data_IF_961610393849
#
_entry.id   IF_961610393849
#
_cell.length_a   1.000
_cell.length_b   1.000
_cell.length_c   1.000
_cell.angle_alpha   90.00
_cell.angle_beta   90.00
_cell.angle_gamma   90.00
#
_symmetry.space_group_name_H-M   'P 1'
#
loop_
_entity.id
_entity.type
_entity.pdbx_description
1 polymer ?
#
# COMPACT_ATOMS: atom_id res chain seq x y z
N UNK A 1 -11.66 20.62 13.63
CA UNK A 1 -10.89 20.21 12.32
C UNK A 1 -12.45 20.12 11.33
N UNK A 2 -12.45 21.30 11.07
CA UNK A 2 -13.78 21.64 10.40
C UNK A 2 -13.49 21.50 8.93
N UNK A 3 -14.63 21.02 8.17
CA UNK A 3 -14.96 20.73 6.73
C UNK A 3 -14.15 21.54 5.94
N UNK A 4 -14.15 23.09 6.17
CA UNK A 4 -14.09 24.52 5.63
C UNK A 4 -12.25 24.24 5.75
N UNK A 5 -11.53 23.84 6.63
CA UNK A 5 -10.36 23.56 6.02
C UNK A 5 -9.67 22.82 4.79
N UNK A 6 -10.36 21.77 4.77
CA UNK A 6 -10.07 21.11 3.66
C UNK A 6 -10.06 21.66 2.32
N UNK A 7 -11.05 22.50 2.34
CA UNK A 7 -11.81 23.21 1.05
C UNK A 7 -10.85 24.54 0.65
N UNK A 8 -10.11 25.10 2.00
CA UNK A 8 -9.41 26.18 1.81
C UNK A 8 -8.10 26.06 1.07
N UNK A 9 -7.56 24.44 1.64
CA UNK A 9 -6.47 23.96 1.37
C UNK A 9 -6.52 22.96 -0.19
N UNK A 10 -7.53 23.32 -1.32
CA UNK A 10 -7.44 22.91 -2.27
C UNK A 10 -6.52 23.10 -3.59
N UNK A 11 -5.73 21.78 -3.96
CA UNK A 11 -4.51 22.27 -4.78
C UNK A 11 -4.79 23.43 -5.69
N UNK A 12 -4.41 24.72 -5.59
CA UNK A 12 -4.54 25.74 -6.77
C UNK A 12 -4.41 25.43 -8.30
N UNK A 13 -4.53 25.82 -9.45
CA UNK A 13 -4.66 25.35 -10.39
C UNK A 13 -2.64 25.34 -10.72
N UNK A 14 -2.05 26.55 -10.27
CA UNK A 14 -0.60 26.91 -10.31
C UNK A 14 -0.06 25.43 -9.50
N UNK A 15 -0.22 24.94 -8.46
CA UNK A 15 0.25 24.12 -7.62
C UNK A 15 0.29 22.20 -8.61
N UNK A 16 -1.12 22.54 -9.22
CA UNK A 16 -1.03 21.06 -10.09
C UNK A 16 0.03 21.44 -11.73
N UNK A 17 -0.13 22.42 -12.24
CA UNK A 17 1.10 22.57 -13.05
C UNK A 17 2.22 22.74 -12.70
N UNK A 18 3.09 22.26 -11.50
CA UNK A 18 4.30 22.04 -11.14
C UNK A 18 4.54 20.55 -12.05
N UNK A 19 5.75 20.52 -12.61
CA UNK A 19 6.19 19.69 -13.45
C UNK A 19 6.37 18.44 -12.32
N UNK A 20 7.20 18.23 -10.78
CA UNK A 20 7.16 17.64 -9.93
C UNK A 20 5.66 16.59 -8.98
N UNK A 21 4.67 17.66 -9.05
CA UNK A 21 3.33 17.43 -8.78
C UNK A 21 2.41 16.61 -9.82
N UNK A 22 2.61 16.66 -11.06
CA UNK A 22 2.28 15.99 -11.92
C UNK A 22 3.06 14.98 -12.66
N UNK A 23 4.38 14.77 -12.47
CA UNK A 23 5.22 13.34 -12.11
C UNK A 23 4.39 12.98 -11.50
N UNK A 24 4.81 12.70 -9.98
CA UNK A 24 3.80 12.36 -9.07
C UNK A 24 2.46 11.68 -9.05
N UNK A 25 1.49 12.38 -9.38
CA UNK A 25 0.46 11.83 -9.75
C UNK A 25 -0.06 10.74 -10.91
N UNK A 26 1.14 11.17 -12.39
CA UNK A 26 1.54 10.20 -13.08
C UNK A 26 2.09 9.17 -13.09
N UNK A 27 3.03 9.12 -12.58
CA UNK A 27 4.01 7.47 -11.64
C UNK A 27 3.08 7.08 -10.87
N UNK A 28 1.95 7.30 -9.71
CA UNK A 28 1.21 6.74 -8.96
C UNK A 28 -0.18 6.02 -9.58
N UNK A 29 -0.88 6.99 -10.52
CA UNK A 29 -1.99 6.71 -11.24
C UNK A 29 -1.20 5.77 -12.36
N UNK A 30 -0.45 5.83 -12.80
CA UNK A 30 -0.09 4.75 -14.40
C UNK A 30 0.62 3.37 -14.04
N UNK A 31 1.38 3.71 -12.92
CA UNK A 31 2.73 3.20 -12.99
C UNK A 31 2.52 1.86 -10.90
N UNK A 32 1.98 2.74 -10.26
CA UNK A 32 1.65 2.21 -8.89
C UNK A 32 -0.07 1.60 -9.38
N UNK A 33 -0.42 2.53 -10.12
CA UNK A 33 -1.94 1.56 -10.13
C UNK A 33 -2.33 0.81 -10.95
N UNK A 34 -1.81 1.10 -12.47
CA UNK A 34 -2.33 0.50 -13.72
C UNK A 34 -1.63 -0.52 -13.88
N UNK A 35 -0.01 -0.43 -13.42
CA UNK A 35 0.59 -1.77 -13.75
C UNK A 35 0.49 -2.75 -12.48
N UNK A 36 0.41 -2.33 -11.23
CA UNK A 36 0.26 -3.28 -10.49
C UNK A 36 -1.11 -4.29 -10.11
N UNK A 37 -2.38 -3.10 -11.00
CA UNK A 37 -3.57 -4.14 -10.60
C UNK A 37 -3.30 -5.25 -11.89
N UNK A 38 -2.87 -4.76 -13.23
CA UNK A 38 -2.51 -5.39 -14.51
C UNK A 38 -1.75 -6.77 -13.98
N UNK A 39 -0.67 -6.80 -13.00
CA UNK A 39 0.09 -7.91 -12.84
C UNK A 39 -0.85 -8.42 -11.65
N UNK A 40 -1.09 -7.79 -11.06
CA UNK A 40 -2.22 -9.10 -9.86
C UNK A 40 -3.42 -9.58 -10.98
N UNK A 41 -4.10 -9.18 -12.00
CA UNK A 41 -5.21 -9.72 -12.48
C UNK A 41 -4.65 -10.75 -13.51
N UNK A 42 -3.34 -10.16 -14.04
CA UNK A 42 -2.91 -11.66 -14.86
C UNK A 42 -2.19 -13.05 -14.36
N UNK A 43 -1.86 -12.55 -12.24
CA UNK A 43 -0.90 -13.53 -11.78
C UNK A 43 -2.50 -14.47 -11.05
N UNK A 44 -3.74 -13.67 -10.53
CA UNK A 44 -4.64 -14.23 -10.28
C UNK A 44 -5.36 -15.51 -11.47
N UNK A 45 -5.28 -14.85 -12.89
CA UNK A 45 -5.71 -15.35 -13.75
C UNK A 45 -4.79 -16.93 -14.13
N UNK A 46 -3.55 -16.44 -13.77
CA UNK A 46 -2.66 -17.99 -13.83
C UNK A 46 -2.55 -18.99 -12.97
N UNK A 47 -2.45 -18.33 -11.70
CA UNK A 47 -3.16 -19.69 -10.45
C UNK A 47 -3.94 -19.66 -9.41
N UNK A 48 -5.06 -18.88 -10.19
CA UNK A 48 -6.86 -18.55 -9.67
C UNK A 48 -6.25 -18.22 -8.07
N UNK A 49 -7.91 -17.37 -8.17
CA UNK A 49 -8.08 -16.84 -7.10
C UNK A 49 -7.72 -17.29 -5.29
N UNK A 50 -8.37 -18.45 -5.29
CA UNK A 50 -8.17 -19.04 -4.32
C UNK A 50 -6.81 -19.49 -3.26
N UNK A 51 -5.42 -19.57 -4.68
CA UNK A 51 -4.05 -19.57 -4.26
C UNK A 51 -3.57 -18.15 -4.28
N UNK A 52 -3.92 -17.20 -5.27
CA UNK A 52 -3.65 -15.50 -5.09
C UNK A 52 -3.92 -14.92 -4.06
N UNK A 53 -4.93 -15.85 -3.16
CA UNK A 53 -5.67 -14.99 -1.73
C UNK A 53 -4.62 -15.12 -1.18
N UNK A 54 -3.78 -16.13 -0.77
CA UNK A 54 -2.59 -16.49 0.34
C UNK A 54 -1.70 -15.94 -0.02
N UNK A 55 -1.24 -15.58 -1.22
CA UNK A 55 -0.14 -13.88 -1.53
C UNK A 55 -0.35 -12.82 -0.55
N UNK A 56 -1.58 -12.38 -0.61
CA UNK A 56 -2.26 -11.10 0.31
C UNK A 56 -1.86 -11.23 1.79
N UNK A 57 -1.78 -12.59 2.01
CA UNK A 57 -1.03 -12.44 3.77
C UNK A 57 0.13 -11.53 3.50
N UNK A 58 0.79 -12.05 2.42
CA UNK A 58 2.53 -11.55 1.97
C UNK A 58 2.92 -10.01 2.27
N UNK A 59 1.60 -9.12 1.65
CA UNK A 59 1.73 -7.77 1.55
C UNK A 59 2.11 -7.25 2.45
N UNK A 60 1.67 -7.36 3.74
CA UNK A 60 2.24 -6.68 5.02
C UNK A 60 3.73 -6.87 5.00
N UNK A 61 4.48 -7.83 4.89
CA UNK A 61 5.76 -8.39 4.98
C UNK A 61 6.36 -7.60 3.92
N UNK A 62 6.14 -7.70 2.92
CA UNK A 62 6.74 -6.87 1.72
C UNK A 62 6.80 -5.03 1.68
N UNK A 63 5.80 -4.94 2.39
CA UNK A 63 5.21 -3.32 2.71
C UNK A 63 5.81 -2.89 3.60
N UNK A 64 6.45 -3.21 4.48
CA UNK A 64 7.64 -3.14 5.76
C UNK A 64 8.82 -3.49 5.27
N UNK A 65 9.34 -4.39 4.25
CA UNK A 65 10.83 -4.68 3.46
C UNK A 65 10.97 -3.36 2.84
N UNK A 66 10.36 -2.75 1.56
CA UNK A 66 10.05 -1.99 1.09
C UNK A 66 9.85 -0.56 1.23
N UNK A 67 9.24 -0.03 2.85
CA UNK A 67 8.95 0.83 3.69
C UNK A 67 10.25 1.28 4.14
N UNK A 68 11.15 0.28 4.43
CA UNK A 68 12.29 0.19 5.26
C UNK A 68 13.45 0.93 4.00
N UNK A 69 13.39 0.08 2.99
CA UNK A 69 14.58 -0.09 1.97
C UNK A 69 14.37 1.14 1.02
N UNK A 70 13.34 1.46 0.50
CA UNK A 70 12.73 2.43 -0.35
C UNK A 70 12.31 3.85 0.35
N UNK A 71 12.27 3.81 0.93
CA UNK A 71 11.60 5.30 1.89
C UNK A 71 12.32 5.62 2.83
N UNK A 72 13.43 5.01 3.62
CA UNK A 72 14.49 5.01 4.23
C UNK A 72 14.18 5.39 5.89
N UNK A 73 12.73 5.20 5.95
CA UNK A 73 11.88 5.31 7.11
C UNK A 73 12.38 4.90 8.61
N UNK A 74 12.77 5.79 9.35
CA UNK A 74 13.54 5.71 10.84
C UNK A 74 12.34 4.62 11.58
N UNK A 75 12.96 3.61 11.83
CA UNK A 75 11.81 3.11 12.62
C UNK A 75 11.35 3.49 14.23
N UNK A 76 10.96 4.49 14.43
CA UNK A 76 10.31 5.03 15.80
C UNK A 76 9.84 3.71 16.03
N UNK A 77 9.53 3.79 17.69
CA UNK A 77 8.77 3.05 18.63
C UNK A 77 7.64 3.29 18.11
N UNK A 78 6.76 4.41 17.67
CA UNK A 78 5.22 3.56 17.48
C UNK A 78 5.51 2.92 16.02
N UNK A 79 6.00 2.93 15.06
CA UNK A 79 6.14 2.08 14.00
C UNK A 79 6.50 0.78 13.84
N UNK A 80 7.22 0.55 14.86
CA UNK A 80 7.63 -1.16 15.44
C UNK A 80 6.90 -1.68 15.94
N UNK A 81 6.09 -0.54 17.07
CA UNK A 81 4.72 -1.18 17.31
C UNK A 81 3.38 -1.68 16.09
N UNK A 82 3.44 -0.65 15.28
CA UNK A 82 2.58 -0.87 14.20
C UNK A 82 2.89 -2.34 13.33
N UNK A 83 4.54 -2.14 13.19
CA UNK A 83 4.24 -3.43 12.88
C UNK A 83 4.50 -4.91 13.27
N UNK A 84 4.55 -4.74 14.87
CA UNK A 84 4.40 -5.81 15.20
C UNK A 84 3.05 -6.19 15.50
N UNK A 85 2.20 -5.44 15.75
CA UNK A 85 0.29 -5.70 15.47
C UNK A 85 -0.03 -6.21 13.77
N UNK A 86 0.62 -5.67 13.08
CA UNK A 86 0.52 -6.39 11.72
C UNK A 86 0.71 -7.75 11.53
N UNK A 87 1.73 -7.96 12.29
CA UNK A 87 2.53 -9.24 12.29
C UNK A 87 1.54 -10.36 12.99
N UNK A 88 1.13 -9.64 14.36
CA UNK A 88 0.49 -10.58 15.32
C UNK A 88 -1.06 -10.85 14.92
N UNK A 89 -1.71 -9.77 13.91
CA UNK A 89 -2.73 -9.95 12.89
C UNK A 89 -2.78 -10.59 12.15
N UNK A 90 -1.26 -10.76 11.54
CA UNK A 90 -1.29 -11.85 10.79
C UNK A 90 -1.38 -13.06 10.93
N UNK A 91 -0.71 -13.66 12.04
CA UNK A 91 -0.54 -14.75 12.75
C UNK A 91 -2.20 -15.40 13.16
N UNK A 92 -2.79 -14.76 13.47
CA UNK A 92 -4.02 -14.49 14.40
C UNK A 92 -4.95 -15.03 12.83
N UNK A 93 -4.77 -14.57 11.49
CA UNK A 93 -5.64 -14.48 9.82
C UNK A 93 -4.97 -16.28 9.77
N UNK A 94 -4.05 -16.24 9.53
CA UNK A 94 -3.75 -17.67 9.33
C UNK A 94 -3.92 -18.55 9.71
N UNK A 95 -3.77 -18.55 11.42
CA UNK A 95 -4.60 -19.70 12.43
C UNK A 95 -6.07 -20.14 12.02
N UNK A 96 -6.70 -18.84 11.70
CA UNK A 96 -8.04 -18.96 11.60
C UNK A 96 -8.46 -19.86 10.02
N UNK A 97 -7.51 -20.61 9.04
CA UNK A 97 -7.58 -20.73 8.08
C UNK A 97 -7.38 -22.27 8.03
N UNK A 98 -6.48 -22.52 9.42
CA UNK A 98 -6.04 -24.34 9.18
C UNK A 98 -7.38 -25.12 9.47
N UNK A 99 -8.50 -24.72 9.80
CA UNK A 99 -9.94 -25.59 9.94
C UNK A 99 -10.44 -26.02 8.37
N UNK A 100 -9.84 -26.74 7.94
CA UNK A 100 -10.02 -27.74 6.87
C UNK A 100 -9.19 -28.88 6.75
#
# INVERSE_FOLDING_TARGET
MTPIAVVADMPTASTLSKPEVLGGILYVGLGASVVAFCAWQAGVARIGAARAGVYLHLVPVFTLIFGVLLLDETLTYAKTGGVLMVLVGLLVSRSRHTDF
#
